data_IF_157469032323
#
_entry.id   IF_157469032323
#
_cell.length_a   1.000
_cell.length_b   1.000
_cell.length_c   1.000
_cell.angle_alpha   90.00
_cell.angle_beta   90.00
_cell.angle_gamma   90.00
#
_symmetry.space_group_name_H-M   'P 1'
#
loop_
_entity.id
_entity.type
_entity.pdbx_description
1 polymer ?
#
# COMPACT_ATOMS: atom_id res chain seq x y z
N UNK A 1 -28.03 -1.04 -38.51
CA UNK A 1 -27.82 -0.19 -38.91
C UNK A 1 -29.21 0.96 -38.55
N UNK A 2 -30.17 0.62 -39.54
CA UNK A 2 -31.34 1.61 -39.12
C UNK A 2 -31.82 1.85 -37.75
N UNK A 3 -31.78 0.81 -36.55
CA UNK A 3 -32.06 0.94 -35.13
C UNK A 3 -31.07 1.65 -34.60
N UNK A 4 -30.17 2.18 -34.96
CA UNK A 4 -28.87 2.89 -33.76
C UNK A 4 -29.22 4.56 -34.92
N UNK A 5 -29.43 4.52 -36.11
CA UNK A 5 -29.93 5.82 -37.17
C UNK A 5 -30.87 6.53 -35.97
N UNK A 6 -31.73 5.33 -35.95
CA UNK A 6 -33.39 6.36 -35.17
C UNK A 6 -32.88 6.58 -33.76
N UNK A 7 -32.18 5.92 -33.01
CA UNK A 7 -31.87 6.59 -31.46
C UNK A 7 -30.69 7.83 -31.33
N UNK A 8 -30.50 8.49 -32.31
CA UNK A 8 -29.67 9.51 -33.17
C UNK A 8 -30.03 10.83 -32.35
N UNK A 9 -31.24 11.06 -33.15
CA UNK A 9 -32.41 12.09 -33.09
C UNK A 9 -33.93 11.65 -32.59
N UNK A 10 -34.70 12.27 -31.43
CA UNK A 10 -33.92 12.60 -30.23
C UNK A 10 -33.11 11.65 -29.61
N UNK A 11 -31.92 11.89 -28.95
CA UNK A 11 -31.49 10.64 -28.19
C UNK A 11 -32.15 10.66 -26.91
N UNK A 12 -32.61 8.87 -26.90
CA UNK A 12 -33.43 9.04 -25.75
C UNK A 12 -33.01 8.32 -24.35
N UNK A 13 -32.94 9.09 -23.45
CA UNK A 13 -31.89 9.29 -22.51
C UNK A 13 -32.77 7.85 -21.36
N UNK A 14 -31.81 7.27 -21.51
CA UNK A 14 -32.19 6.03 -20.81
C UNK A 14 -31.00 5.67 -20.11
N UNK A 15 -30.89 5.91 -18.53
CA UNK A 15 -29.96 5.22 -17.59
C UNK A 15 -29.45 4.07 -17.30
N UNK A 16 -28.59 3.61 -18.06
CA UNK A 16 -28.49 1.89 -18.17
C UNK A 16 -27.09 2.27 -17.07
N UNK A 17 -27.70 1.28 -16.02
CA UNK A 17 -26.33 1.15 -14.65
C UNK A 17 -25.76 -0.57 -15.39
N UNK A 18 -24.35 -0.42 -15.89
CA UNK A 18 -23.47 -1.26 -16.59
C UNK A 18 -22.65 -1.70 -15.01
N UNK A 19 -22.74 -2.99 -14.74
CA UNK A 19 -22.02 -3.71 -13.90
C UNK A 19 -20.95 -4.30 -14.58
N UNK A 20 -19.65 -5.07 -13.87
CA UNK A 20 -18.63 -6.00 -14.06
C UNK A 20 -19.31 -6.94 -13.36
N UNK A 21 -19.47 -8.18 -13.65
CA UNK A 21 -19.56 -9.21 -12.64
C UNK A 21 -18.36 -9.73 -12.53
N UNK A 22 -17.68 -9.99 -10.70
CA UNK A 22 -16.54 -10.47 -10.59
C UNK A 22 -15.17 -9.95 -11.22
N UNK A 23 -15.22 -8.28 -11.22
CA UNK A 23 -13.92 -7.92 -11.74
C UNK A 23 -12.66 -7.88 -11.46
N UNK A 24 -13.12 -7.64 -9.88
CA UNK A 24 -11.58 -8.50 -9.09
C UNK A 24 -10.99 -9.56 -9.18
N UNK A 25 -11.57 -10.73 -9.12
CA UNK A 25 -11.06 -11.96 -9.30
C UNK A 25 -11.11 -12.63 -10.82
N UNK A 26 -11.28 -11.66 -11.62
CA UNK A 26 -11.25 -11.76 -13.80
C UNK A 26 -9.53 -10.79 -13.86
N UNK A 27 -10.09 -9.36 -13.36
CA UNK A 27 -7.97 -9.08 -12.86
C UNK A 27 -7.27 -9.51 -12.92
N UNK A 28 -7.33 -10.65 -11.64
CA UNK A 28 -6.28 -11.40 -11.22
C UNK A 28 -6.24 -12.66 -11.64
N UNK A 29 -6.77 -12.87 -12.01
CA UNK A 29 -6.70 -14.43 -13.16
C UNK A 29 -6.40 -13.88 -14.55
N UNK A 30 -6.42 -12.85 -15.29
CA UNK A 30 -6.24 -12.00 -16.69
C UNK A 30 -5.21 -11.57 -16.61
N UNK A 31 -4.49 -11.45 -15.39
CA UNK A 31 -3.08 -10.60 -15.18
C UNK A 31 -2.16 -11.54 -14.86
N UNK A 32 -2.67 -12.37 -14.20
CA UNK A 32 -1.91 -14.06 -13.33
C UNK A 32 -1.34 -12.89 -12.16
N UNK A 33 -2.26 -12.13 -11.89
CA UNK A 33 -1.66 -11.09 -10.29
C UNK A 33 -1.47 -12.39 -9.02
N UNK A 34 -0.11 -12.66 -8.60
CA UNK A 34 0.43 -13.45 -7.58
C UNK A 34 0.75 -12.92 -6.47
N UNK A 35 1.14 -12.91 -5.49
CA UNK A 35 2.46 -11.76 -4.52
C UNK A 35 3.76 -12.27 -5.11
N UNK A 36 3.84 -13.60 -6.05
CA UNK A 36 5.37 -13.93 -6.53
C UNK A 36 5.70 -13.54 -7.40
N UNK A 37 4.38 -13.17 -8.33
CA UNK A 37 4.47 -12.56 -9.72
C UNK A 37 4.77 -11.13 -9.64
N UNK A 38 5.19 -10.78 -8.50
CA UNK A 38 5.93 -8.70 -8.35
C UNK A 38 6.71 -9.38 -7.97
N UNK A 39 7.95 -8.84 -8.75
CA UNK A 39 9.35 -9.23 -8.98
C UNK A 39 9.97 -8.37 -9.26
N UNK A 40 11.37 -7.77 -8.45
CA UNK A 40 12.23 -6.82 -8.69
C UNK A 40 13.45 -6.83 -9.96
N UNK A 41 14.32 -5.89 -10.02
CA UNK A 41 14.68 -5.98 -11.17
C UNK A 41 16.16 -6.81 -10.89
N UNK A 42 16.66 -7.13 -9.36
CA UNK A 42 17.42 -7.69 -8.84
C UNK A 42 17.07 -9.31 -9.13
N UNK A 43 15.67 -10.38 -9.10
CA UNK A 43 15.13 -10.91 -8.94
C UNK A 43 15.36 -11.63 -10.07
N UNK A 44 14.56 -10.81 -11.51
CA UNK A 44 14.70 -10.68 -12.86
C UNK A 44 15.92 -10.80 -13.49
N UNK A 45 17.21 -10.49 -12.66
CA UNK A 45 18.44 -10.53 -13.56
C UNK A 45 18.93 -11.78 -13.56
N UNK A 46 18.76 -12.43 -12.33
CA UNK A 46 19.46 -13.97 -12.22
C UNK A 46 18.25 -15.02 -12.77
N UNK A 47 17.30 -14.47 -13.66
CA UNK A 47 16.49 -15.71 -14.11
C UNK A 47 17.13 -16.18 -15.32
N UNK A 48 16.67 -17.50 -15.35
CA UNK A 48 17.37 -18.63 -16.52
C UNK A 48 16.56 -17.52 -18.12
N UNK A 49 15.36 -17.02 -17.50
CA UNK A 49 14.63 -16.67 -19.02
C UNK A 49 14.94 -15.20 -19.22
N UNK A 50 16.01 -14.25 -18.67
CA UNK A 50 16.20 -13.06 -18.42
C UNK A 50 17.13 -13.08 -20.19
N UNK A 51 16.85 -13.34 -21.16
CA UNK A 51 17.26 -13.17 -22.28
C UNK A 51 16.24 -12.26 -23.27
N UNK A 52 17.34 -11.12 -24.37
CA UNK A 52 16.68 -10.41 -25.23
C UNK A 52 15.71 -11.52 -25.92
N UNK A 53 13.94 -10.71 -26.33
CA UNK A 53 13.13 -10.88 -26.64
C UNK A 53 12.49 -11.97 -25.37
N UNK A 54 12.72 -11.97 -24.19
CA UNK A 54 11.47 -12.47 -23.32
C UNK A 54 9.84 -11.59 -23.55
N UNK A 55 9.12 -12.08 -23.49
CA UNK A 55 7.63 -11.46 -23.16
C UNK A 55 7.03 -11.99 -21.34
N UNK A 56 7.58 -12.71 -20.81
CA UNK A 56 7.16 -13.30 -19.90
C UNK A 56 6.94 -11.76 -18.40
N UNK A 57 7.72 -10.57 -18.91
CA UNK A 57 7.44 -9.79 -17.51
C UNK A 57 7.01 -8.33 -18.23
N UNK A 58 5.60 -8.47 -17.52
CA UNK A 58 4.72 -7.26 -17.52
C UNK A 58 4.89 -6.77 -16.85
N UNK A 59 5.21 -4.88 -17.63
CA UNK A 59 5.08 -3.49 -16.80
C UNK A 59 3.31 -3.49 -16.21
N UNK A 60 3.09 -3.38 -15.35
CA UNK A 60 1.61 -2.63 -14.85
C UNK A 60 2.06 -1.81 -13.91
N UNK A 61 1.02 -0.79 -14.10
CA UNK A 61 1.11 0.73 -13.39
C UNK A 61 0.15 0.80 -12.06
N UNK A 62 0.74 0.72 -10.20
CA UNK A 62 0.01 1.05 -9.61
C UNK A 62 -0.10 2.02 -8.80
N UNK A 63 -1.05 3.00 -8.08
CA UNK A 63 -1.05 4.01 -7.46
C UNK A 63 -0.82 3.45 -6.00
N UNK A 64 0.10 4.11 -5.25
CA UNK A 64 -0.07 4.00 -3.84
C UNK A 64 -0.14 5.06 -3.24
N UNK A 65 -0.63 5.47 -1.88
CA UNK A 65 -1.33 6.18 -0.86
C UNK A 65 -0.53 5.74 0.43
N UNK A 66 -0.42 6.42 0.68
CA UNK A 66 0.08 6.69 2.28
C UNK A 66 -0.36 7.88 2.95
N UNK A 67 -0.43 7.51 4.02
CA UNK A 67 -1.29 9.01 5.30
C UNK A 67 -0.22 8.75 6.57
N UNK A 68 0.88 10.10 6.22
CA UNK A 68 2.23 9.70 7.22
C UNK A 68 2.08 11.22 8.11
N UNK A 69 2.77 11.33 9.24
CA UNK A 69 2.69 12.59 9.76
C UNK A 69 3.77 13.87 9.11
N UNK A 70 3.45 15.07 9.13
CA UNK A 70 4.37 16.09 7.91
C UNK A 70 5.55 15.82 8.87
N UNK A 71 5.97 15.25 9.66
CA UNK A 71 6.85 15.70 10.77
C UNK A 71 8.43 15.26 10.61
N UNK A 72 9.67 16.84 10.05
CA UNK A 72 11.05 16.23 9.54
C UNK A 72 11.65 15.39 10.92
N UNK A 73 12.90 14.82 9.91
CA UNK A 73 13.66 13.81 11.45
C UNK A 73 13.99 14.24 12.36
N UNK A 74 14.17 16.01 12.06
CA UNK A 74 14.89 16.30 13.40
C UNK A 74 13.68 16.36 14.50
N UNK A 75 12.72 17.22 13.61
CA UNK A 75 11.34 17.18 15.31
C UNK A 75 11.16 15.60 15.70
N UNK A 76 11.01 15.11 14.49
CA UNK A 76 10.89 13.35 15.49
C UNK A 76 12.30 13.11 16.28
N UNK A 77 13.53 13.31 16.30
CA UNK A 77 14.69 13.18 16.89
C UNK A 77 14.59 13.73 18.32
N UNK A 78 14.17 15.17 17.95
CA UNK A 78 14.03 15.97 19.63
C UNK A 78 12.63 15.52 20.33
N UNK A 79 12.20 15.16 20.21
CA UNK A 79 10.89 14.59 20.84
C UNK A 79 11.67 13.12 21.24
N UNK A 80 11.71 12.39 20.50
CA UNK A 80 12.54 11.01 20.95
C UNK A 80 13.43 11.91 22.21
N UNK A 81 14.35 12.44 22.01
CA UNK A 81 15.68 13.04 23.21
C UNK A 81 14.62 13.44 24.31
N UNK A 82 13.18 14.23 24.26
CA UNK A 82 12.22 14.63 25.36
C UNK A 82 12.17 13.59 26.19
N UNK A 83 11.43 12.23 25.35
CA UNK A 83 11.29 10.88 25.94
C UNK A 83 12.54 10.49 26.67
N UNK A 84 13.57 10.36 26.15
CA UNK A 84 14.39 10.05 26.62
C UNK A 84 15.03 10.39 28.37
N UNK A 85 14.49 11.68 27.98
CA UNK A 85 14.59 12.52 29.68
C UNK A 85 13.40 12.28 30.34
N UNK A 86 12.07 11.63 30.12
CA UNK A 86 11.12 11.50 30.83
C UNK A 86 11.43 10.21 31.46
N UNK A 87 10.90 10.04 32.65
CA UNK A 87 10.27 8.61 33.59
C UNK A 87 8.91 7.72 32.86
N UNK A 88 8.55 6.52 32.85
CA UNK A 88 7.32 6.15 32.45
C UNK A 88 6.93 4.75 33.56
N UNK A 89 5.72 5.49 34.18
CA UNK A 89 5.28 3.58 34.55
C UNK A 89 5.59 2.50 34.57
N UNK A 90 5.80 1.85 35.39
CA UNK A 90 6.49 0.27 35.21
C UNK A 90 5.12 -0.66 34.33
N UNK A 91 5.81 -1.33 33.25
CA UNK A 91 4.76 -2.65 33.00
C UNK A 91 4.13 -3.66 34.19
N UNK A 92 4.73 -3.73 35.26
CA UNK A 92 4.50 -4.47 36.22
C UNK A 92 3.38 -3.60 37.30
N UNK A 93 2.98 -3.82 37.48
CA UNK A 93 1.76 -3.16 38.91
C UNK A 93 2.28 -2.82 40.16
N UNK A 94 3.26 -1.86 40.67
CA UNK A 94 4.44 -1.74 41.86
C UNK A 94 5.74 -1.53 41.64
N UNK A 95 6.08 -1.45 40.44
CA UNK A 95 7.45 -1.71 39.71
C UNK A 95 7.99 -0.56 39.85
N UNK A 96 9.00 -0.49 39.65
CA UNK A 96 10.11 1.17 39.70
C UNK A 96 9.46 1.39 38.33
N UNK A 97 9.77 2.83 38.43
CA UNK A 97 9.86 3.63 36.89
C UNK A 97 11.29 3.78 36.10
N UNK A 98 9.94 3.43 35.06
CA UNK A 98 11.16 2.90 33.75
C UNK A 98 11.74 4.24 33.19
N UNK A 99 12.46 4.12 32.11
CA UNK A 99 12.99 4.84 31.45
C UNK A 99 12.53 4.11 29.87
N UNK A 100 12.26 5.05 28.52
CA UNK A 100 11.59 5.15 27.31
C UNK A 100 12.15 3.75 26.71
N UNK A 101 13.16 3.75 26.81
CA UNK A 101 14.50 2.93 26.39
C UNK A 101 14.09 1.55 26.49
N UNK A 102 13.54 1.22 27.82
CA UNK A 102 13.43 0.06 28.53
C UNK A 102 12.01 -0.67 28.36
N UNK A 103 10.98 0.53 27.86
CA UNK A 103 9.77 0.42 27.18
C UNK A 103 9.87 -0.85 26.04
N UNK A 104 8.55 -1.47 26.03
CA UNK A 104 8.62 -2.41 24.73
C UNK A 104 8.97 -1.37 23.30
N UNK A 105 9.17 -2.49 22.35
CA UNK A 105 9.37 -1.81 20.99
C UNK A 105 7.87 -1.20 20.59
N UNK A 106 6.34 -1.97 21.04
CA UNK A 106 5.41 -1.27 20.70
C UNK A 106 5.17 0.21 21.38
N UNK A 107 5.25 0.10 22.64
CA UNK A 107 5.15 1.30 23.76
C UNK A 107 6.05 2.45 23.16
N UNK A 108 7.73 2.03 22.46
CA UNK A 108 7.98 3.16 22.54
C UNK A 108 7.46 3.98 21.10
N UNK A 109 6.99 3.46 20.09
CA UNK A 109 6.55 3.55 18.71
C UNK A 109 5.14 4.17 18.95
N UNK A 110 4.18 3.63 19.93
CA UNK A 110 2.93 4.44 20.31
C UNK A 110 3.55 5.80 20.52
N UNK A 111 4.50 6.32 21.72
CA UNK A 111 4.87 7.41 22.35
C UNK A 111 5.20 8.08 20.95
N UNK A 112 5.80 7.72 19.75
CA UNK A 112 6.63 8.33 18.72
C UNK A 112 5.22 8.80 17.32
N UNK A 113 4.16 8.06 17.46
CA UNK A 113 2.94 7.75 16.47
C UNK A 113 2.11 8.92 16.96
#
# INVERSE_FOLDING_TARGET
RAKLENMRDPPHGQVTHLSLGFYRPNIMLFDRLRPDSVVDEATCAVCDLNRPGNNCHRRMTWAWREEFFPARRDEFNTIKHALNQETFPSQKPGGPQCKFVELSQSDQTALLH
#
